data_IF_801170766234
#
_entry.id   IF_801170766234
#
_cell.length_a   1.000
_cell.length_b   1.000
_cell.length_c   1.000
_cell.angle_alpha   90.00
_cell.angle_beta   90.00
_cell.angle_gamma   90.00
#
_symmetry.space_group_name_H-M   'P 1'
#
loop_
_entity.id
_entity.type
_entity.pdbx_description
1 polymer ?
#
# COMPACT_ATOMS: atom_id res chain seq x y z
N UNK A 1 -3.27 28.82 -9.77
CA UNK A 1 -3.55 27.89 -9.54
C UNK A 1 -2.80 27.00 -8.25
N UNK A 2 -4.01 27.10 -7.14
CA UNK A 2 -3.16 26.40 -5.98
C UNK A 2 -3.44 24.98 -5.86
N UNK A 3 -2.39 24.56 -6.06
CA UNK A 3 -1.77 22.64 -5.88
C UNK A 3 -2.14 22.90 -4.01
N UNK A 4 -2.92 21.61 -3.90
CA UNK A 4 -3.54 21.66 -2.28
C UNK A 4 -1.75 21.36 -2.07
N UNK A 5 -0.96 22.24 -0.78
CA UNK A 5 0.03 22.36 -0.66
C UNK A 5 0.34 21.17 0.40
N UNK A 6 -0.71 20.73 0.98
CA UNK A 6 -0.92 19.84 2.62
C UNK A 6 -0.53 17.84 1.78
N UNK A 7 -0.94 17.92 0.81
CA UNK A 7 -0.46 16.43 -0.05
C UNK A 7 1.07 16.00 0.17
N UNK A 8 0.82 14.43 1.10
CA UNK A 8 1.88 13.65 0.97
C UNK A 8 2.22 13.22 -0.13
N UNK A 9 3.76 14.05 -0.80
CA UNK A 9 4.50 12.71 -1.75
C UNK A 9 5.15 11.97 -1.29
N UNK A 10 4.91 10.79 -1.77
CA UNK A 10 5.51 9.05 -1.11
C UNK A 10 6.57 9.09 -2.34
N UNK A 11 8.16 8.73 -2.09
CA UNK A 11 8.52 8.19 -2.87
C UNK A 11 9.09 6.31 -1.72
N UNK A 12 8.96 5.47 -2.46
CA UNK A 12 8.58 4.07 -2.24
C UNK A 12 10.35 3.19 -2.59
N UNK A 13 10.84 2.94 -1.52
CA UNK A 13 11.76 1.43 -1.92
C UNK A 13 11.84 0.18 -1.48
N UNK A 14 11.81 -0.47 -2.45
CA UNK A 14 11.45 -2.15 -2.02
C UNK A 14 12.61 -3.25 -1.86
N UNK A 15 13.55 -3.40 -1.14
CA UNK A 15 13.81 -4.25 -0.37
C UNK A 15 13.44 -6.01 -0.78
N UNK A 16 13.43 -6.10 -2.33
CA UNK A 16 12.43 -7.29 -2.41
C UNK A 16 12.65 -8.13 -2.26
N UNK A 17 13.96 -8.72 -2.49
CA UNK A 17 14.57 -10.28 -1.91
C UNK A 17 13.92 -10.49 0.04
N UNK A 18 14.42 -9.28 0.35
CA UNK A 18 13.82 -9.09 2.42
C UNK A 18 12.46 -9.65 1.72
N UNK A 19 11.56 -9.00 1.45
CA UNK A 19 10.27 -8.84 1.64
C UNK A 19 9.65 -10.13 1.12
N UNK A 20 10.02 -10.96 0.15
CA UNK A 20 9.98 -12.47 -0.81
C UNK A 20 10.00 -13.34 -0.22
N UNK A 21 11.58 -13.47 0.68
CA UNK A 21 11.56 -14.19 1.64
C UNK A 21 10.98 -14.68 2.89
N UNK A 22 10.57 -13.09 3.77
CA UNK A 22 9.60 -13.11 4.70
C UNK A 22 8.32 -13.64 4.49
N UNK A 23 7.86 -13.31 3.23
CA UNK A 23 6.17 -13.77 3.08
C UNK A 23 6.43 -15.18 3.00
N UNK A 24 7.29 -15.94 2.55
CA UNK A 24 7.24 -17.12 1.59
C UNK A 24 7.68 -17.91 3.19
N UNK A 25 8.76 -17.13 4.17
CA UNK A 25 9.01 -18.15 5.05
C UNK A 25 8.28 -18.20 6.66
N UNK A 26 7.60 -16.96 6.77
CA UNK A 26 6.79 -16.72 8.10
C UNK A 26 5.50 -16.67 7.31
N UNK A 27 4.77 -16.40 6.41
CA UNK A 27 3.38 -16.01 5.97
C UNK A 27 3.11 -17.32 5.37
N UNK A 28 3.77 -17.96 4.44
CA UNK A 28 3.33 -19.18 3.78
C UNK A 28 2.96 -19.26 2.31
N UNK A 29 3.42 -17.43 1.79
CA UNK A 29 2.83 -17.37 0.31
C UNK A 29 3.90 -17.71 -0.48
N UNK A 30 3.85 -18.27 -1.69
CA UNK A 30 4.15 -18.67 -2.71
C UNK A 30 4.52 -17.62 -3.43
N UNK A 31 4.23 -16.70 -3.64
CA UNK A 31 3.98 -14.90 -4.13
C UNK A 31 4.21 -13.95 -3.11
N UNK A 32 4.59 -12.61 -3.35
CA UNK A 32 4.68 -11.45 -2.61
C UNK A 32 3.57 -11.12 -3.56
N UNK A 33 2.53 -10.43 -2.52
CA UNK A 33 1.86 -9.31 -3.06
C UNK A 33 2.23 -7.82 -2.56
N UNK A 34 2.28 -7.20 -3.53
CA UNK A 34 2.23 -5.73 -3.52
C UNK A 34 1.44 -4.77 -3.39
N UNK A 35 0.04 -5.71 -4.18
CA UNK A 35 -1.10 -4.70 -3.89
C UNK A 35 -1.81 -3.90 -2.30
N UNK A 36 -1.38 -4.64 -1.09
CA UNK A 36 -1.80 -4.53 0.21
C UNK A 36 -0.77 -3.35 0.52
N UNK A 37 0.55 -3.39 -0.06
CA UNK A 37 1.92 -1.49 0.30
C UNK A 37 0.61 -0.83 -0.58
N UNK A 38 0.97 -1.08 -1.70
CA UNK A 38 0.34 0.21 -2.73
C UNK A 38 -1.39 0.73 -2.54
N UNK A 39 -2.19 0.35 -1.60
CA UNK A 39 -3.46 0.45 -1.41
C UNK A 39 -3.21 1.44 -0.04
N UNK A 40 -2.74 0.98 1.26
CA UNK A 40 -2.16 1.74 2.38
C UNK A 40 -1.39 3.06 2.23
N UNK A 41 -0.34 2.70 0.88
CA UNK A 41 0.86 4.04 0.86
C UNK A 41 -0.50 4.82 -0.17
N UNK A 42 -1.65 4.61 -1.16
CA UNK A 42 -2.55 5.65 -1.39
C UNK A 42 -3.62 6.05 -0.60
N UNK A 43 -3.89 5.62 0.43
CA UNK A 43 -4.85 6.34 1.42
C UNK A 43 -3.87 7.29 2.04
N UNK A 44 -2.73 7.25 2.48
CA UNK A 44 -1.90 8.41 2.77
C UNK A 44 -1.48 9.51 2.30
N UNK A 45 -1.07 8.92 1.27
CA UNK A 45 -0.71 10.09 0.05
C UNK A 45 -0.51 9.89 -1.66
N UNK A 46 0.36 10.64 -2.26
CA UNK A 46 0.56 10.31 -3.55
C UNK A 46 1.80 10.02 -4.13
N UNK A 47 1.99 9.03 -4.24
CA UNK A 47 3.13 7.63 -4.62
C UNK A 47 3.62 8.14 -5.73
N UNK A 48 4.75 9.15 -5.62
CA UNK A 48 5.39 10.18 -6.64
C UNK A 48 6.33 9.10 -7.20
N UNK A 49 6.85 7.88 -6.45
CA UNK A 49 8.46 7.06 -6.93
C UNK A 49 7.81 5.47 -6.20
N UNK A 50 8.36 4.72 -7.16
CA UNK A 50 8.43 3.26 -7.11
C UNK A 50 9.79 2.44 -7.24
N UNK A 51 10.36 1.79 -6.58
CA UNK A 51 11.43 0.76 -7.17
C UNK A 51 11.72 -0.38 -6.17
N UNK A 52 11.81 -1.01 -7.26
CA UNK A 52 11.96 -2.55 -6.08
C UNK A 52 13.55 -2.95 -6.10
N UNK A 53 14.42 -3.52 -5.53
CA UNK A 53 15.69 -4.01 -5.89
C UNK A 53 15.82 -5.54 -5.60
N UNK A 54 16.86 -6.75 -6.47
CA UNK A 54 16.61 -7.36 -6.27
C UNK A 54 17.47 -8.28 -7.46
N UNK A 55 18.00 -9.52 -7.44
CA UNK A 55 18.67 -10.22 -8.52
C UNK A 55 17.42 -11.45 -8.63
N UNK A 56 16.23 -10.20 -9.83
CA UNK A 56 15.53 -10.38 -10.49
C UNK A 56 15.25 -12.11 -10.93
N UNK A 57 16.93 -12.86 -11.20
CA UNK A 57 16.87 -13.90 -11.89
C UNK A 57 15.79 -15.02 -11.21
N UNK A 58 15.64 -15.11 -9.47
CA UNK A 58 14.99 -15.73 -9.05
C UNK A 58 13.24 -14.91 -8.54
N UNK A 59 12.70 -14.08 -9.59
CA UNK A 59 11.31 -13.71 -9.54
C UNK A 59 11.08 -13.19 -10.38
N UNK A 60 11.01 -14.14 -11.55
CA UNK A 60 10.27 -13.93 -12.82
C UNK A 60 9.28 -13.58 -12.77
N UNK A 61 8.35 -14.32 -12.09
CA UNK A 61 6.63 -14.59 -12.15
C UNK A 61 6.30 -13.20 -11.68
N UNK A 62 7.30 -12.65 -10.37
CA UNK A 62 6.95 -11.08 -10.11
C UNK A 62 7.01 -10.20 -10.12
N UNK A 63 7.84 -10.07 -11.59
CA UNK A 63 8.34 -8.89 -12.35
C UNK A 63 6.66 -8.56 -12.39
N UNK A 64 6.00 -9.26 -13.32
CA UNK A 64 4.87 -8.61 -13.95
C UNK A 64 3.92 -7.96 -13.00
N UNK A 65 3.52 -8.50 -12.06
CA UNK A 65 3.03 -7.97 -10.82
C UNK A 65 3.41 -6.57 -10.27
N UNK A 66 4.71 -6.88 -9.93
CA UNK A 66 5.45 -5.49 -9.80
C UNK A 66 5.09 -4.15 -11.06
N UNK A 67 5.28 -4.65 -12.12
CA UNK A 67 5.25 -4.11 -13.25
C UNK A 67 3.49 -3.39 -13.50
N UNK A 68 2.88 -3.91 -13.10
CA UNK A 68 1.18 -3.27 -12.98
C UNK A 68 1.46 -2.36 -12.12
N UNK A 69 1.79 -2.58 -10.92
CA UNK A 69 1.76 -1.81 -10.02
C UNK A 69 2.99 -0.84 -10.28
N UNK A 70 3.18 -0.16 -11.38
CA UNK A 70 3.96 0.63 -11.66
C UNK A 70 5.32 0.98 -11.08
N UNK A 71 5.83 -0.18 -10.58
CA UNK A 71 7.28 0.06 -9.76
C UNK A 71 8.45 -0.74 -10.83
N UNK A 72 9.41 0.02 -10.65
CA UNK A 72 10.57 -0.12 -11.58
C UNK A 72 11.41 -0.80 -11.06
N UNK A 73 12.03 -1.48 -11.58
CA UNK A 73 12.51 -2.94 -11.14
C UNK A 73 13.90 -2.27 -11.69
N UNK A 74 15.32 -2.73 -10.17
CA UNK A 74 16.18 -2.01 -10.43
C UNK A 74 17.08 -3.66 -10.32
N UNK A 75 17.59 -3.89 -11.34
CA UNK A 75 18.42 -5.30 -11.09
C UNK A 75 19.40 -5.30 -10.59
N UNK A 76 20.17 -5.97 -10.10
CA UNK A 76 21.50 -6.43 -9.24
C UNK A 76 21.83 -7.85 -9.52
N UNK A 77 22.65 -7.79 -10.24
CA UNK A 77 22.77 -9.03 -10.89
C UNK A 77 24.37 -9.72 -9.59
N UNK A 78 23.54 -10.84 -8.99
CA UNK A 78 24.84 -11.76 -8.17
C UNK A 78 25.85 -12.25 -9.31
N UNK A 79 27.49 -11.64 -9.14
CA UNK A 79 27.99 -12.53 -9.45
C UNK A 79 28.53 -14.13 -8.98
N UNK A 80 28.54 -14.94 -9.70
CA UNK A 80 29.34 -16.00 -8.89
C UNK A 80 30.61 -16.31 -8.70
N UNK A 81 30.74 -16.23 -6.85
CA UNK A 81 31.85 -16.51 -6.38
C UNK A 81 32.62 -15.01 -5.50
N UNK A 82 31.93 -13.93 -5.74
CA UNK A 82 32.47 -13.13 -4.26
C UNK A 82 30.81 -12.87 -3.10
N UNK A 83 31.26 -12.70 -2.19
CA UNK A 83 30.08 -12.15 -0.80
C UNK A 83 29.74 -10.79 -1.51
N UNK A 84 28.52 -10.45 -1.97
CA UNK A 84 27.84 -9.55 -2.40
C UNK A 84 26.53 -9.36 -1.74
N UNK A 85 26.56 -9.79 -0.82
CA UNK A 85 25.37 -9.97 -0.13
C UNK A 85 24.28 -8.43 -0.41
N UNK A 86 25.26 -7.41 -0.46
CA UNK A 86 24.81 -6.03 0.26
C UNK A 86 24.55 -5.07 -0.82
N UNK A 87 24.49 -5.79 -2.62
CA UNK A 87 24.49 -4.58 -3.61
C UNK A 87 23.51 -3.85 -3.70
N UNK A 88 22.44 -4.56 -3.45
CA UNK A 88 20.60 -3.98 -3.65
C UNK A 88 20.99 -2.86 -2.10
N UNK A 89 21.37 -3.32 -1.22
CA UNK A 89 20.90 -2.82 -0.27
C UNK A 89 21.56 -1.12 -0.28
N UNK A 90 22.96 -1.53 -0.70
CA UNK A 90 23.78 -0.03 -1.00
C UNK A 90 23.40 0.34 -2.35
N UNK A 91 22.56 0.15 -3.19
CA UNK A 91 22.02 0.28 -4.22
C UNK A 91 20.82 1.36 -3.88
N UNK A 92 20.11 0.77 -3.26
CA UNK A 92 18.76 1.42 -2.48
C UNK A 92 19.02 2.48 -1.86
N UNK A 93 20.09 2.71 -0.86
CA UNK A 93 20.30 3.50 -0.03
C UNK A 93 21.11 4.88 -0.43
N UNK A 94 21.68 4.63 -1.97
CA UNK A 94 22.46 5.27 -2.96
C UNK A 94 20.89 6.81 -3.17
N UNK A 95 20.25 5.35 -3.94
CA UNK A 95 19.12 5.77 -4.35
C UNK A 95 18.14 6.79 -3.34
N UNK A 96 17.45 6.07 -2.57
CA UNK A 96 16.78 7.08 -1.42
C UNK A 96 17.39 8.26 -0.90
N UNK A 97 18.94 8.17 -0.35
CA UNK A 97 19.83 9.68 -0.39
C UNK A 97 19.93 10.64 -1.26
N UNK A 98 20.04 9.93 -2.69
CA UNK A 98 19.98 11.32 -4.00
C UNK A 98 18.86 11.65 -3.92
N UNK A 99 17.14 10.93 -3.98
CA UNK A 99 16.14 11.62 -4.23
C UNK A 99 16.12 12.18 -3.05
N UNK A 100 16.18 12.49 -1.70
CA UNK A 100 15.74 12.82 -0.74
C UNK A 100 16.78 14.08 -0.44
N UNK A 101 17.53 14.70 -1.66
CA UNK A 101 18.75 15.55 -1.67
C UNK A 101 17.98 16.35 -2.81
N UNK A 102 17.43 15.52 -3.97
CA UNK A 102 17.34 16.23 -5.51
C UNK A 102 15.86 16.75 -5.45
N UNK A 103 14.92 16.13 -4.70
CA UNK A 103 13.42 16.59 -4.23
C UNK A 103 12.40 16.60 -3.46
N UNK A 104 12.36 18.31 -3.60
CA UNK A 104 12.17 18.67 -2.26
C UNK A 104 11.03 18.49 -2.04
N UNK A 105 10.19 18.14 -3.14
CA UNK A 105 8.94 17.92 -3.16
C UNK A 105 8.35 16.45 -2.35
N UNK A 106 9.09 15.87 -2.90
CA UNK A 106 8.68 14.55 -1.63
C UNK A 106 9.15 14.67 -0.38
N UNK A 107 7.52 14.00 0.64
CA UNK A 107 7.93 14.51 2.18
C UNK A 107 8.05 13.50 2.70
N UNK A 108 8.05 12.20 1.87
CA UNK A 108 7.79 10.85 2.80
C UNK A 108 8.47 9.73 2.19
N UNK A 109 9.33 8.88 2.68
CA UNK A 109 9.84 8.17 2.19
C UNK A 109 9.37 6.81 2.92
N UNK A 110 9.13 5.91 1.81
CA UNK A 110 8.63 4.58 2.76
C UNK A 110 10.02 3.30 2.24
N UNK A 111 10.27 2.91 3.27
CA UNK A 111 11.71 1.57 3.17
C UNK A 111 10.54 0.38 3.76
N UNK A 112 10.55 -0.28 2.77
CA UNK A 112 10.36 -1.50 2.69
C UNK A 112 11.30 -2.62 2.87
N UNK A 113 11.21 -3.36 4.35
CA UNK A 113 12.69 -4.40 4.51
C UNK A 113 12.08 -4.51 5.86
N UNK A 114 12.27 -5.49 6.33
CA UNK A 114 12.96 -6.32 7.81
C UNK A 114 14.36 -5.86 8.34
N UNK A 115 15.63 -5.48 7.77
CA UNK A 115 16.44 -5.57 7.91
C UNK A 115 16.73 -3.78 8.68
N UNK A 116 17.50 -4.50 10.04
CA UNK A 116 18.66 -3.76 10.25
C UNK A 116 19.42 -2.64 10.17
N UNK A 117 20.56 -3.31 9.10
CA UNK A 117 21.03 -2.86 8.38
C UNK A 117 20.49 -1.23 7.94
N UNK A 118 19.17 -1.02 7.60
CA UNK A 118 18.75 0.28 6.73
C UNK A 118 18.58 1.53 7.99
N UNK A 119 19.04 1.05 9.04
CA UNK A 119 18.44 1.87 10.27
C UNK A 119 19.69 3.35 10.14
N UNK A 120 20.22 3.65 9.59
CA UNK A 120 21.34 4.35 9.69
C UNK A 120 20.96 5.21 8.36
N UNK A 121 20.36 4.50 7.37
CA UNK A 121 19.44 5.44 6.31
C UNK A 121 18.24 5.91 6.72
N UNK A 122 17.51 5.57 7.35
CA UNK A 122 16.31 5.92 8.34
C UNK A 122 16.76 7.20 9.15
N UNK A 123 17.49 7.46 10.06
CA UNK A 123 18.28 8.10 10.74
C UNK A 123 18.38 9.37 9.80
N UNK A 124 19.52 9.00 8.84
CA UNK A 124 20.09 10.16 7.81
C UNK A 124 18.71 10.78 7.11
N UNK A 125 17.59 10.07 6.73
CA UNK A 125 16.36 10.56 5.99
C UNK A 125 15.83 11.66 7.04
N UNK A 126 15.38 10.98 8.33
CA UNK A 126 14.89 11.80 9.23
C UNK A 126 15.51 13.28 9.27
N UNK A 127 17.22 12.94 9.40
CA UNK A 127 17.98 14.38 9.99
C UNK A 127 17.74 15.43 8.48
N UNK A 128 17.65 15.31 7.37
CA UNK A 128 17.14 15.65 6.22
C UNK A 128 15.29 16.19 6.21
N UNK A 129 14.75 15.75 7.07
CA UNK A 129 13.62 16.15 7.53
C UNK A 129 12.75 15.75 6.52
N UNK A 130 12.58 14.58 6.41
CA UNK A 130 11.41 13.78 5.52
C UNK A 130 11.35 12.60 6.81
N UNK A 131 9.26 12.55 6.77
CA UNK A 131 8.87 11.42 7.34
C UNK A 131 9.38 10.48 6.93
N UNK A 132 9.92 9.12 7.56
CA UNK A 132 9.83 7.34 7.26
C UNK A 132 8.89 7.03 7.54
N UNK A 133 8.20 5.99 7.15
CA UNK A 133 7.31 5.36 7.08
C UNK A 133 8.32 3.54 6.53
N UNK A 134 8.39 2.78 8.09
CA UNK A 134 8.72 1.38 7.63
C UNK A 134 7.87 0.55 7.13
N UNK A 135 8.22 -0.67 6.18
CA UNK A 135 7.43 -1.39 6.06
C UNK A 135 8.01 -2.56 6.09
N UNK A 136 7.37 -3.95 6.61
CA UNK A 136 8.09 -5.58 6.76
C UNK A 136 7.22 -6.24 7.32
N UNK A 137 7.96 -7.96 7.03
CA UNK A 137 6.93 -8.79 7.71
C UNK A 137 7.85 -9.15 8.97
N UNK A 138 6.56 -9.31 10.07
CA UNK A 138 6.50 -9.17 11.15
C UNK A 138 7.65 -9.90 11.95
N UNK A 139 7.75 -11.51 11.73
CA UNK A 139 8.53 -12.09 12.00
C UNK A 139 9.86 -12.42 11.87
N UNK A 140 9.91 -11.67 10.58
CA UNK A 140 11.32 -11.26 10.20
C UNK A 140 11.90 -10.19 10.02
N UNK A 141 11.40 -9.25 10.88
CA UNK A 141 11.77 -7.37 10.98
C UNK A 141 12.68 -7.60 12.03
N UNK A 142 13.49 -6.88 12.22
CA UNK A 142 14.36 -6.91 13.30
C UNK A 142 13.54 -5.94 13.99
N UNK A 143 13.82 -5.77 15.63
CA UNK A 143 13.89 -5.13 16.62
C UNK A 143 13.49 -3.21 16.86
N UNK A 144 14.78 -3.26 15.87
CA UNK A 144 16.15 -2.15 16.12
C UNK A 144 15.40 -1.47 14.60
N UNK A 145 14.42 -1.85 13.86
CA UNK A 145 14.28 -0.65 12.87
C UNK A 145 13.00 0.04 13.13
N UNK A 146 11.93 -0.93 13.26
CA UNK A 146 10.79 0.09 13.56
C UNK A 146 10.42 1.18 14.58
N UNK A 147 11.25 1.62 15.69
CA UNK A 147 11.28 2.31 16.78
C UNK A 147 12.49 3.39 15.69
N UNK A 148 13.24 3.23 14.72
CA UNK A 148 13.35 4.22 14.31
C UNK A 148 13.01 4.82 13.48
N UNK A 149 11.68 4.36 12.84
CA UNK A 149 10.79 4.78 11.89
C UNK A 149 9.95 5.63 12.42
N UNK A 150 9.31 7.15 11.69
CA UNK A 150 8.28 7.85 12.38
C UNK A 150 7.18 7.17 12.58
N UNK A 151 7.35 5.90 11.39
CA UNK A 151 5.90 4.95 11.19
C UNK A 151 6.29 3.45 11.11
N UNK A 152 5.93 2.94 11.24
CA UNK A 152 6.23 1.86 11.20
C UNK A 152 4.87 0.67 10.76
N UNK A 153 4.60 -0.41 9.63
CA UNK A 153 3.65 -0.98 9.01
C UNK A 153 4.02 -2.59 9.25
N UNK A 154 3.39 -3.45 9.35
CA UNK A 154 3.61 -4.69 9.61
C UNK A 154 3.20 -5.36 8.22
N UNK A 155 3.53 -5.62 7.17
CA UNK A 155 2.99 -6.25 6.13
C UNK A 155 1.73 -7.57 6.41
N UNK A 156 2.40 -8.33 7.27
CA UNK A 156 1.41 -8.73 7.59
C UNK A 156 -0.64 -8.55 8.19
N UNK A 157 -0.30 -7.50 9.25
CA UNK A 157 -1.28 -6.35 9.33
C UNK A 157 -2.25 -5.80 8.42
N UNK A 158 -1.70 -5.66 7.16
CA UNK A 158 -2.52 -5.07 5.78
C UNK A 158 -3.47 -5.19 5.57
N UNK A 159 -4.67 -4.68 5.09
CA UNK A 159 -6.06 -4.93 4.69
C UNK A 159 -5.18 -5.78 3.07
N UNK A 160 -6.05 -6.87 3.44
CA UNK A 160 -5.71 -7.82 1.90
C UNK A 160 -4.70 -8.48 2.17
N UNK A 161 -3.99 -9.02 3.10
CA UNK A 161 -2.96 -9.54 3.03
C UNK A 161 -3.52 -10.95 3.26
N UNK A 162 -4.58 -11.27 4.06
CA UNK A 162 -4.72 -12.67 4.68
C UNK A 162 -5.67 -13.12 3.40
N UNK A 163 -6.53 -12.30 2.15
CA UNK A 163 -6.76 -12.90 1.36
C UNK A 163 -5.50 -13.37 0.66
N UNK A 164 -4.90 -12.66 -0.12
CA UNK A 164 -3.49 -12.69 -0.42
C UNK A 164 -2.85 -14.36 0.09
N UNK A 165 -2.94 -14.76 1.29
CA UNK A 165 -2.31 -15.43 1.97
C UNK A 165 -3.35 -16.94 1.58
N UNK A 166 -4.37 -16.82 1.55
CA UNK A 166 -5.85 -17.65 1.25
C UNK A 166 -5.17 -18.00 -0.54
N UNK A 167 -5.49 -17.28 -1.12
CA UNK A 167 -5.14 -17.45 -2.41
C UNK A 167 -3.60 -18.51 -2.67
N UNK A 168 -2.69 -17.54 -2.04
CA UNK A 168 -1.62 -18.36 -1.96
C UNK A 168 -1.47 -19.88 -1.87
N UNK A 169 -2.13 -20.15 -0.74
CA UNK A 169 -2.20 -21.87 -0.36
C UNK A 169 -3.37 -22.43 -1.03
N UNK A 170 -4.34 -21.63 -1.68
CA UNK A 170 -5.50 -22.73 -2.80
C UNK A 170 -4.63 -23.34 -3.46
N UNK A 171 -5.19 -24.97 -3.43
CA UNK A 171 -4.33 -25.55 -4.92
C UNK A 171 -4.84 -25.19 -6.28
N UNK A 172 -3.48 -24.94 -6.74
CA UNK A 172 -3.63 -24.83 -8.52
C UNK A 172 -4.40 -25.28 -8.75
N UNK A 173 -6.20 -25.55 -9.08
CA UNK A 173 -6.90 -25.79 -10.23
C UNK A 173 -5.91 -25.42 -11.58
N UNK A 174 -5.78 -26.47 -12.06
CA UNK A 174 -5.35 -25.86 -13.39
C UNK A 174 -6.30 -25.32 -14.26
N UNK A 175 -5.43 -23.95 -14.10
CA UNK A 175 -6.35 -22.86 -14.67
C UNK A 175 -5.23 -23.41 -16.47
N UNK A 176 -5.99 -23.41 -17.09
CA UNK A 176 -5.78 -23.64 -19.04
C UNK A 176 -4.21 -22.15 -19.12
N UNK A 177 -4.01 -22.67 -19.93
CA UNK A 177 -2.83 -21.91 -19.94
C UNK A 177 -3.55 -20.70 -21.65
N UNK A 178 -3.35 -19.68 -21.62
CA UNK A 178 -4.55 -19.08 -22.86
C UNK A 178 -5.70 -18.35 -21.92
N UNK A 179 -5.91 -17.48 -20.84
CA UNK A 179 -6.26 -16.72 -20.67
C UNK A 179 -5.54 -15.05 -20.94
N UNK A 180 -5.96 -14.17 -21.67
CA UNK A 180 -5.58 -13.00 -21.79
C UNK A 180 -5.47 -11.98 -20.40
N UNK A 181 -4.28 -11.97 -19.46
CA UNK A 181 -3.69 -11.68 -18.13
C UNK A 181 -4.06 -10.07 -18.14
N UNK A 182 -4.72 -9.59 -19.56
CA UNK A 182 -4.99 -8.25 -19.72
C UNK A 182 -6.14 -7.59 -19.57
N UNK A 183 -7.23 -8.42 -19.01
CA UNK A 183 -8.42 -7.24 -18.67
C UNK A 183 -7.87 -7.01 -17.32
N UNK A 184 -8.66 -5.67 -17.14
CA UNK A 184 -8.52 -4.82 -16.26
C UNK A 184 -9.70 -5.67 -15.28
N UNK A 185 -8.48 -5.73 -13.99
CA UNK A 185 -9.02 -5.98 -12.31
C UNK A 185 -10.16 -5.69 -12.44
N UNK A 186 -11.24 -6.60 -12.23
CA UNK A 186 -12.63 -6.09 -12.15
C UNK A 186 -12.83 -5.00 -10.89
N UNK A 187 -13.02 -3.83 -10.61
CA UNK A 187 -12.89 -2.75 -9.82
C UNK A 187 -13.79 -3.39 -8.46
N UNK A 188 -13.70 -3.16 -7.35
CA UNK A 188 -14.33 -3.74 -6.41
C UNK A 188 -15.35 -3.33 -5.99
N UNK A 189 -16.53 -3.82 -5.63
CA UNK A 189 -17.80 -3.60 -5.59
C UNK A 189 -17.85 -2.22 -4.98
N UNK A 190 -18.79 -1.04 -5.08
CA UNK A 190 -18.46 0.13 -4.57
C UNK A 190 -18.42 0.67 -3.42
N UNK A 191 -19.92 0.14 -2.55
CA UNK A 191 -19.47 -0.01 -1.34
C UNK A 191 -18.23 -0.76 -0.49
N UNK A 192 -17.56 -1.91 -0.83
CA UNK A 192 -16.48 -2.52 -0.84
C UNK A 192 -15.29 -0.99 -0.99
N UNK A 193 -15.21 -0.47 -1.87
CA UNK A 193 -13.81 0.29 -2.11
C UNK A 193 -14.21 1.47 -0.93
N UNK A 194 -15.49 2.20 -0.91
CA UNK A 194 -15.90 3.42 0.34
C UNK A 194 -15.71 2.71 1.53
N UNK A 195 -15.93 1.37 1.97
CA UNK A 195 -15.86 0.44 3.53
C UNK A 195 -14.42 0.58 3.73
N UNK A 196 -13.98 -0.40 2.81
CA UNK A 196 -12.40 -0.46 2.76
C UNK A 196 -11.46 0.69 2.91
N UNK A 197 -12.02 2.27 2.01
CA UNK A 197 -10.59 2.76 1.72
C UNK A 197 -10.72 3.66 3.55
N UNK A 198 -11.96 3.68 3.67
CA UNK A 198 -12.11 4.55 4.98
C UNK A 198 -11.84 4.01 6.29
N UNK A 199 -11.86 2.91 6.48
CA UNK A 199 -11.49 1.50 7.29
C UNK A 199 -10.10 1.97 7.43
N UNK A 200 -8.96 2.09 6.21
CA UNK A 200 -7.89 2.01 6.36
C UNK A 200 -7.07 3.89 6.61
N UNK A 201 -8.08 4.54 6.80
CA UNK A 201 -8.16 5.85 6.81
C UNK A 201 -8.41 6.15 8.53
N UNK A 202 -9.74 5.92 8.80
CA UNK A 202 -9.62 5.88 10.50
C UNK A 202 -8.38 5.33 11.02
N UNK A 203 -7.68 4.47 11.00
CA UNK A 203 -6.55 4.05 11.65
C UNK A 203 -5.21 5.00 11.95
N UNK A 204 -5.16 6.14 11.00
CA UNK A 204 -4.75 7.29 10.71
C UNK A 204 -5.09 8.40 11.57
N UNK A 205 -5.97 8.37 11.63
CA UNK A 205 -6.80 10.46 11.68
C UNK A 205 -8.67 9.97 12.02
N UNK A 206 -8.69 10.32 13.13
CA UNK A 206 -10.59 10.28 13.96
C UNK A 206 -11.27 11.22 12.69
N UNK A 207 -10.61 12.29 11.97
CA UNK A 207 -11.70 12.95 11.55
C UNK A 207 -11.51 12.80 9.76
N UNK A 208 -12.04 12.17 8.90
CA UNK A 208 -12.18 11.67 7.22
C UNK A 208 -13.07 12.79 6.71
N UNK A 209 -12.58 13.55 6.07
CA UNK A 209 -13.52 14.25 5.41
C UNK A 209 -13.91 13.97 3.98
N UNK A 210 -15.13 14.08 3.35
CA UNK A 210 -15.88 13.80 2.22
C UNK A 210 -14.66 13.95 1.02
N UNK A 211 -14.05 14.97 0.65
CA UNK A 211 -13.07 15.31 0.14
C UNK A 211 -11.79 14.22 0.06
N UNK A 212 -11.22 14.28 0.87
CA UNK A 212 -10.30 13.70 1.72
C UNK A 212 -10.47 12.23 1.11
N UNK A 213 -11.64 11.39 1.60
CA UNK A 213 -11.68 10.23 0.71
C UNK A 213 -12.02 10.04 -0.23
N UNK A 214 -12.57 10.76 -1.10
CA UNK A 214 -12.81 10.93 -2.40
C UNK A 214 -11.39 10.71 -3.14
N UNK A 215 -10.39 11.54 -2.56
CA UNK A 215 -8.71 11.44 -3.33
C UNK A 215 -8.56 10.06 -2.64
N UNK A 216 -8.49 9.76 -1.84
CA UNK A 216 -8.08 8.32 -1.54
C UNK A 216 -8.52 7.40 -2.51
N UNK A 217 -9.83 7.08 -2.77
CA UNK A 217 -10.70 6.03 -3.15
C UNK A 217 -10.13 6.51 -5.33
N UNK A 218 -9.85 7.90 -5.50
CA UNK A 218 -9.09 7.91 -6.85
C UNK A 218 -7.78 7.70 -7.14
N UNK A 219 -6.76 7.57 -5.78
CA UNK A 219 -5.54 7.32 -5.91
C UNK A 219 -5.40 5.41 -5.86
N UNK A 220 -6.40 5.21 -5.44
CA UNK A 220 -6.73 3.70 -5.43
C UNK A 220 -7.36 2.84 -6.85
N UNK A 221 -8.17 3.48 -6.84
CA UNK A 221 -9.19 3.46 -8.41
C UNK A 221 -9.26 4.78 -9.36
N UNK A 222 -7.85 4.76 -10.27
CA UNK A 222 -8.04 6.58 -10.99
C UNK A 222 -9.53 6.50 -12.16
N UNK A 223 -9.38 5.30 -12.65
CA UNK A 223 -11.30 5.66 -13.00
C UNK A 223 -12.11 5.94 -12.29
N UNK A 224 -12.50 6.05 -11.07
CA UNK A 224 -13.66 6.08 -10.28
C UNK A 224 -14.08 7.46 -10.58
N UNK A 225 -15.65 7.39 -10.75
CA UNK A 225 -16.33 8.49 -11.21
C UNK A 225 -17.96 7.92 -11.02
N UNK A 226 -18.30 8.51 -9.82
CA UNK A 226 -19.70 8.71 -9.10
C UNK A 226 -20.76 8.66 -10.06
N UNK A 227 -20.88 9.40 -11.25
CA UNK A 227 -21.35 9.45 -12.28
C UNK A 227 -21.37 7.86 -12.82
N UNK A 228 -21.16 7.02 -12.92
CA UNK A 228 -21.05 5.78 -13.27
C UNK A 228 -21.94 4.37 -12.32
N UNK A 229 -22.20 5.14 -11.56
CA UNK A 229 -22.65 4.59 -10.02
C UNK A 229 -24.14 5.19 -9.61
N UNK A 230 -24.43 6.56 -11.05
CA UNK A 230 -25.85 7.14 -11.10
C UNK A 230 -25.76 7.91 -10.33
N UNK A 231 -24.66 8.38 -9.49
CA UNK A 231 -24.73 9.99 -8.69
C UNK A 231 -24.20 10.83 -9.32
N UNK A 232 -24.92 11.89 -8.75
CA UNK A 232 -24.11 13.73 -9.42
C UNK A 232 -23.15 14.13 -8.87
N UNK A 233 -22.94 13.61 -7.70
CA UNK A 233 -21.46 13.90 -7.23
C UNK A 233 -21.57 12.82 -6.03
N UNK A 234 -19.50 13.20 -5.35
CA UNK A 234 -19.32 12.17 -4.46
C UNK A 234 -20.43 12.68 -2.86
N UNK A 235 -20.70 13.59 -2.56
CA UNK A 235 -21.33 14.06 -1.56
C UNK A 235 -23.24 13.26 -1.67
N UNK A 236 -23.41 13.15 -3.06
CA UNK A 236 -24.78 12.33 -2.91
C UNK A 236 -24.87 10.71 -2.89
N UNK A 237 -23.45 10.58 -3.02
CA UNK A 237 -23.20 9.03 -3.31
C UNK A 237 -23.07 8.84 -1.37
N UNK A 238 -22.50 9.18 -0.88
CA UNK A 238 -22.19 9.33 0.50
C UNK A 238 -23.71 9.30 1.19
N UNK A 239 -24.33 9.77 0.92
CA UNK A 239 -25.63 9.98 1.66
C UNK A 239 -26.24 9.09 1.28
N UNK A 240 -26.42 8.61 0.32
CA UNK A 240 -27.18 7.39 -0.47
C UNK A 240 -26.68 6.38 0.62
N UNK A 241 -24.98 5.99 1.16
CA UNK A 241 -24.64 5.29 1.32
C UNK A 241 -24.72 5.15 3.29
N UNK A 242 -25.06 7.00 3.67
CA UNK A 242 -25.71 6.86 4.54
C UNK A 242 -27.30 6.37 5.04
N UNK A 243 -28.00 6.89 4.15
CA UNK A 243 -29.59 5.98 4.01
C UNK A 243 -29.44 4.53 4.46
N UNK A 244 -28.47 3.92 3.72
CA UNK A 244 -28.28 2.21 3.98
C UNK A 244 -27.36 2.05 5.33
N UNK A 245 -26.90 3.10 5.92
CA UNK A 245 -26.71 3.02 7.64
C UNK A 245 -24.74 2.42 6.88
N UNK A 246 -24.19 2.62 6.03
CA UNK A 246 -22.79 2.17 5.95
C UNK A 246 -21.98 2.84 6.34
N UNK A 247 -22.18 4.53 6.00
CA UNK A 247 -21.39 5.13 6.70
C UNK A 247 -22.33 6.60 7.71
N UNK A 248 -21.48 7.11 8.50
CA UNK A 248 -22.27 8.06 9.07
C UNK A 248 -22.20 9.70 8.55
N UNK A 249 -22.50 10.75 7.93
CA UNK A 249 -21.79 12.08 7.88
C UNK A 249 -22.25 12.87 9.03
N UNK A 250 -21.19 13.87 9.22
CA UNK A 250 -21.39 14.89 10.56
C UNK A 250 -20.70 16.21 9.76
N UNK A 251 -20.98 17.60 10.04
CA UNK A 251 -20.39 18.40 9.79
C UNK A 251 -20.95 19.41 8.36
N UNK A 252 -20.80 19.55 7.98
CA UNK A 252 -20.69 20.96 6.85
C UNK A 252 -21.53 20.17 5.81
N UNK A 253 -22.41 20.48 4.85
CA UNK A 253 -23.04 20.06 4.00
C UNK A 253 -22.29 20.10 2.77
N UNK A 254 -20.98 20.66 2.00
CA UNK A 254 -20.21 20.83 1.38
C UNK A 254 -18.92 19.51 1.16
N UNK A 255 -18.69 19.56 2.83
CA UNK A 255 -17.78 18.59 2.78
C UNK A 255 -17.37 17.68 4.36
N UNK A 256 -18.79 16.84 4.54
CA UNK A 256 -19.05 16.69 5.54
C UNK A 256 -18.08 15.53 6.16
N UNK A 257 -18.07 15.23 7.46
CA UNK A 257 -16.63 14.26 8.24
C UNK A 257 -17.54 12.91 7.76
N UNK A 258 -17.31 12.18 7.84
CA UNK A 258 -17.18 10.35 7.07
C UNK A 258 -16.91 9.25 8.06
N UNK A 259 -17.75 8.65 8.83
CA UNK A 259 -17.57 7.74 10.06
C UNK A 259 -18.34 6.50 9.41
N UNK A 260 -17.42 5.40 9.18
CA UNK A 260 -17.88 3.70 9.15
C UNK A 260 -19.18 4.04 10.54
N UNK A 261 -20.06 3.07 10.37
CA UNK A 261 -21.54 2.92 11.22
C UNK A 261 -20.75 1.60 11.81
N UNK A 262 -20.07 1.71 13.05
CA UNK A 262 -20.12 0.56 13.94
C UNK A 262 -21.36 -0.28 14.62
N UNK A 263 -22.09 -0.72 13.90
CA UNK A 263 -23.44 -1.68 14.68
C UNK A 263 -23.72 -2.93 13.57
N UNK A 264 -25.02 -3.28 14.28
CA UNK A 264 -25.51 -4.38 13.25
C UNK A 264 -26.39 -4.40 12.04
N UNK A 265 -25.66 -4.08 11.57
CA UNK A 265 -25.94 -3.84 9.94
C UNK A 265 -24.96 -4.50 8.98
N UNK A 266 -24.93 -4.35 7.71
CA UNK A 266 -24.26 -4.83 6.78
C UNK A 266 -22.88 -4.69 6.78
N UNK A 267 -22.35 -3.80 6.98
CA UNK A 267 -20.97 -3.47 7.21
C UNK A 267 -20.49 -4.17 8.84
N UNK A 268 -21.06 -4.33 9.53
CA UNK A 268 -20.44 -5.50 10.43
C UNK A 268 -20.00 -6.66 10.19
N UNK A 269 -21.35 -7.02 9.41
CA UNK A 269 -21.07 -8.57 8.35
C UNK A 269 -19.63 -8.42 7.36
N UNK A 270 -19.43 -7.39 6.83
CA UNK A 270 -18.31 -7.27 6.07
C UNK A 270 -16.79 -7.14 6.66
N UNK A 271 -17.49 -6.25 8.14
CA UNK A 271 -15.74 -6.15 9.12
C UNK A 271 -15.56 -7.55 9.53
N UNK A 272 -17.20 -8.42 9.98
CA UNK A 272 -16.81 -9.60 10.76
C UNK A 272 -16.37 -10.41 10.21
N UNK A 273 -16.42 -10.26 8.89
CA UNK A 273 -15.93 -11.53 7.39
C UNK A 273 -14.36 -11.20 7.24
N UNK A 274 -14.05 -10.03 7.45
CA UNK A 274 -12.57 -9.05 7.22
C UNK A 274 -12.40 -9.66 8.59
N UNK A 275 -12.56 -9.67 9.74
CA UNK A 275 -11.99 -10.44 11.02
C UNK A 275 -12.40 -11.74 11.25
N UNK A 276 -13.05 -12.29 10.92
CA UNK A 276 -13.18 -14.07 11.09
C UNK A 276 -12.64 -14.49 10.20
N UNK A 277 -11.69 -14.27 9.15
CA UNK A 277 -11.05 -15.40 8.05
C UNK A 277 -9.34 -14.53 8.15
#
# INVERSE_FOLDING_TARGET
MRTDDNEERIALFLDYENLAIGARQDLGMTRFDFGPIARAMAERGRVVYRRAYADWSGFDEDRRHLTRHQVELIEIPQRMGTSRKNSADIKMVVDALELAFERDYVTTIVICTGDSDFTPLVQKLRELNRRVIGIGVRDSTSKLLPPACDEFLYYDSLEGVEASIAASRAPKATRAVDADDDAPAESPPLEELVISTLAGMQGSSDDVRASTLKRAITRIDPTFNEADHGFRGFTELLRHLAERKVVELSGPKRDPEVVLVTGDGPAQAAFDLLVAV
#
